data_IF_259114234667
#
_entry.id   IF_259114234667
#
_cell.length_a   1.000
_cell.length_b   1.000
_cell.length_c   1.000
_cell.angle_alpha   90.00
_cell.angle_beta   90.00
_cell.angle_gamma   90.00
#
_symmetry.space_group_name_H-M   'P 1'
#
loop_
_entity.id
_entity.type
_entity.pdbx_description
1 polymer ?
#
# COMPACT_ATOMS: atom_id res chain seq x y z
N UNK A 1 3.21 26.44 -4.40
CA UNK A 1 2.27 26.23 -3.35
C UNK A 1 1.34 24.50 -3.46
N UNK A 2 0.96 24.95 -4.58
CA UNK A 2 0.35 23.37 -5.51
C UNK A 2 1.04 21.92 -5.03
N UNK A 3 2.38 22.13 -6.04
CA UNK A 3 3.18 20.90 -6.07
C UNK A 3 3.41 20.14 -4.42
N UNK A 4 3.86 20.90 -3.10
CA UNK A 4 4.23 21.15 -2.49
C UNK A 4 3.37 20.21 -1.39
N UNK A 5 2.13 20.78 -1.23
CA UNK A 5 0.94 20.18 -0.87
C UNK A 5 0.32 18.74 -1.45
N UNK A 6 0.39 18.58 -2.98
CA UNK A 6 0.26 17.23 -3.63
C UNK A 6 1.08 16.41 -3.08
N UNK A 7 2.62 17.19 -2.76
CA UNK A 7 2.89 15.74 -2.90
C UNK A 7 3.13 15.28 -0.86
N UNK A 8 2.56 16.33 -0.48
CA UNK A 8 2.56 16.16 1.33
C UNK A 8 0.82 15.12 0.87
N UNK A 9 0.35 15.16 0.52
CA UNK A 9 -0.80 14.38 0.22
C UNK A 9 -0.82 13.08 0.40
N UNK A 10 0.37 13.01 -0.84
CA UNK A 10 0.41 11.16 -1.13
C UNK A 10 1.22 10.92 -0.62
N UNK A 11 2.49 11.42 0.10
CA UNK A 11 3.13 10.91 1.45
C UNK A 11 2.21 10.41 2.57
N UNK A 12 1.15 11.43 3.58
CA UNK A 12 -0.19 11.30 4.27
C UNK A 12 -0.36 9.89 3.43
N UNK A 13 -1.28 9.55 2.77
CA UNK A 13 -1.85 8.61 2.50
C UNK A 13 -1.00 7.42 2.37
N UNK A 14 -0.25 7.40 1.34
CA UNK A 14 1.05 5.92 1.90
C UNK A 14 1.13 5.44 3.29
N UNK A 15 1.30 6.55 4.12
CA UNK A 15 1.48 6.42 5.71
C UNK A 15 0.20 5.75 6.00
N UNK A 16 -0.69 6.35 5.69
CA UNK A 16 -2.39 5.81 6.50
C UNK A 16 -2.24 4.44 5.60
N UNK A 17 -2.23 4.37 4.54
CA UNK A 17 -2.46 2.94 3.82
C UNK A 17 -1.46 1.96 4.65
N UNK A 18 -0.04 2.23 4.50
CA UNK A 18 0.76 1.50 4.93
C UNK A 18 1.00 1.45 6.68
N UNK A 19 0.63 1.86 7.69
CA UNK A 19 0.05 2.02 9.04
C UNK A 19 -0.78 1.50 9.35
N UNK A 20 -2.04 2.03 8.91
CA UNK A 20 -3.23 1.59 8.96
C UNK A 20 -3.79 0.54 8.61
N UNK A 21 -3.80 0.89 7.23
CA UNK A 21 -5.17 -0.34 6.83
C UNK A 21 -4.71 -1.13 6.86
N UNK A 22 -3.32 -1.69 5.88
CA UNK A 22 -2.33 -2.36 5.08
C UNK A 22 -2.02 -3.51 6.37
N UNK A 23 -2.01 -2.60 8.03
CA UNK A 23 -0.90 -3.45 9.22
C UNK A 23 -2.74 -3.78 10.01
N UNK A 24 -3.31 -4.72 9.14
CA UNK A 24 -4.85 -5.00 10.27
C UNK A 24 -5.08 -6.56 9.75
N UNK A 25 -5.61 -7.03 10.64
CA UNK A 25 -6.33 -8.82 10.10
C UNK A 25 -7.15 -8.17 8.73
N UNK A 26 -8.19 -7.28 8.65
CA UNK A 26 -8.98 -7.04 7.23
C UNK A 26 -7.88 -6.67 6.13
N UNK A 27 -6.70 -7.31 5.88
CA UNK A 27 -5.60 -7.15 4.80
C UNK A 27 -6.79 -6.57 3.71
N UNK A 28 -7.41 -7.42 2.91
CA UNK A 28 -8.08 -6.48 1.86
C UNK A 28 -8.68 -5.06 1.71
N UNK A 29 -8.74 -4.42 3.02
CA UNK A 29 -9.28 -2.76 3.38
C UNK A 29 -8.14 -2.29 2.79
N UNK A 30 -6.82 -2.92 3.03
CA UNK A 30 -5.83 -1.84 2.26
C UNK A 30 -5.97 -1.82 1.07
N UNK A 31 -6.09 -2.91 0.65
CA UNK A 31 -6.42 -2.95 -1.65
C UNK A 31 -7.08 -2.06 -1.79
N UNK A 32 -8.39 -0.87 -1.08
CA UNK A 32 -8.68 0.39 -1.54
C UNK A 32 -8.16 1.11 -1.97
N UNK A 33 -6.78 1.93 -1.47
CA UNK A 33 -6.33 2.81 -2.07
C UNK A 33 -4.96 2.27 -3.09
N UNK A 34 -4.44 1.43 -3.30
CA UNK A 34 -4.08 0.69 -4.51
C UNK A 34 -5.21 1.01 -5.50
N UNK A 35 -6.16 0.51 -5.38
CA UNK A 35 -7.69 0.23 -6.55
C UNK A 35 -8.11 1.40 -7.01
N UNK A 36 -8.45 2.45 -5.69
CA UNK A 36 -8.36 3.98 -6.32
C UNK A 36 -7.24 4.70 -6.88
N UNK A 37 -6.18 4.17 -6.58
CA UNK A 37 -4.84 4.89 -7.15
C UNK A 37 -5.16 4.42 -8.58
N UNK A 38 -5.09 2.85 -8.69
CA UNK A 38 -5.05 2.58 -10.10
C UNK A 38 -6.18 2.82 -11.35
N UNK A 39 -7.58 3.21 -10.71
CA UNK A 39 -9.24 3.73 -11.20
C UNK A 39 -8.29 5.18 -11.54
N UNK A 40 -7.83 5.76 -10.91
CA UNK A 40 -7.62 7.60 -11.25
C UNK A 40 -6.27 7.44 -12.38
N UNK A 41 -5.37 6.76 -12.23
CA UNK A 41 -4.50 6.44 -13.18
C UNK A 41 -5.10 6.28 -14.70
N UNK A 42 -6.07 5.21 -14.67
CA UNK A 42 -6.90 4.45 -15.85
C UNK A 42 -7.74 5.56 -16.10
N UNK A 43 -8.38 6.25 -15.64
CA UNK A 43 -9.28 7.67 -15.64
C UNK A 43 -8.46 8.66 -16.72
N UNK A 44 -7.23 8.91 -16.42
CA UNK A 44 -6.06 10.12 -16.43
C UNK A 44 -6.06 9.54 -17.84
N UNK A 45 -5.91 8.59 -18.10
CA UNK A 45 -5.34 7.81 -19.48
C UNK A 45 -6.25 7.93 -20.50
N UNK A 46 -7.80 7.54 -19.81
CA UNK A 46 -8.49 7.78 -21.08
C UNK A 46 -8.84 8.98 -20.96
N UNK A 47 -8.90 10.20 -20.74
CA UNK A 47 -9.08 11.21 -20.71
C UNK A 47 -7.66 12.25 -21.39
N UNK A 48 -7.07 11.38 -21.99
CA UNK A 48 -5.70 11.73 -22.64
C UNK A 48 -5.81 12.15 -24.30
N UNK A 49 -5.66 13.10 -24.66
CA UNK A 49 -5.70 13.51 -26.15
C UNK A 49 -4.70 12.76 -26.63
N UNK A 50 -3.40 12.99 -25.78
CA UNK A 50 -2.41 12.86 -26.35
C UNK A 50 -1.50 11.48 -25.26
N UNK A 51 -1.61 10.34 -25.62
CA UNK A 51 -0.88 9.21 -25.20
C UNK A 51 0.12 8.77 -25.96
N UNK A 52 1.31 8.75 -25.26
CA UNK A 52 2.86 8.13 -26.05
C UNK A 52 3.08 7.09 -24.82
N UNK A 53 3.83 6.05 -25.85
CA UNK A 53 4.54 4.81 -25.31
C UNK A 53 4.79 4.95 -23.57
N UNK A 54 5.90 5.89 -23.84
CA UNK A 54 6.30 6.52 -21.95
C UNK A 54 5.33 6.21 -20.93
N UNK A 55 4.15 7.29 -21.39
CA UNK A 55 2.75 6.93 -20.42
C UNK A 55 2.24 6.18 -19.86
N UNK A 56 2.38 4.99 -20.85
CA UNK A 56 1.99 3.34 -20.53
C UNK A 56 2.95 2.94 -19.33
N UNK A 57 4.00 3.43 -19.67
CA UNK A 57 5.20 2.93 -18.68
C UNK A 57 4.90 3.49 -17.37
N UNK A 58 4.75 4.33 -17.36
CA UNK A 58 4.67 5.17 -16.25
C UNK A 58 3.51 5.00 -15.55
N UNK A 59 2.32 4.41 -16.28
CA UNK A 59 1.58 3.70 -15.13
C UNK A 59 1.71 2.85 -14.48
N UNK A 60 1.91 1.97 -15.50
CA UNK A 60 2.39 0.79 -15.23
C UNK A 60 3.65 0.58 -13.81
N UNK A 61 4.57 1.38 -14.08
CA UNK A 61 4.94 2.06 -12.96
C UNK A 61 4.58 2.20 -11.41
N UNK A 62 3.65 3.08 -11.62
CA UNK A 62 2.81 3.66 -10.60
C UNK A 62 1.96 2.54 -10.22
N UNK A 63 1.49 1.68 -10.78
CA UNK A 63 0.13 0.82 -10.67
C UNK A 63 1.14 -0.90 -9.28
N UNK A 64 2.28 -0.53 -10.28
CA UNK A 64 3.23 -1.51 -9.48
C UNK A 64 3.90 -0.93 -8.16
N UNK A 65 4.58 -0.03 -8.12
CA UNK A 65 4.54 0.63 -7.08
C UNK A 65 3.62 0.97 -5.61
N UNK A 66 1.86 0.75 -6.63
CA UNK A 66 0.58 1.11 -5.41
C UNK A 66 0.80 -0.41 -4.66
N UNK A 67 0.79 -1.49 -5.35
CA UNK A 67 0.90 -2.73 -5.15
C UNK A 67 1.62 -3.45 -4.28
N UNK A 68 3.09 -2.59 -4.66
CA UNK A 68 3.77 -2.84 -3.49
C UNK A 68 3.75 -2.85 -2.08
N UNK A 69 3.43 -1.27 -2.38
CA UNK A 69 3.42 -1.02 -0.70
C UNK A 69 2.65 -1.47 -0.17
N UNK A 70 1.55 -1.87 -1.03
CA UNK A 70 -0.21 -2.48 -0.37
C UNK A 70 0.54 -4.27 0.67
N UNK A 71 1.05 -4.81 -0.19
CA UNK A 71 1.95 -5.99 -0.07
C UNK A 71 2.68 -5.91 1.14
N UNK A 72 3.59 -5.10 1.36
CA UNK A 72 4.61 -4.40 2.20
C UNK A 72 4.06 -4.62 3.43
N UNK A 73 2.81 -3.57 3.56
CA UNK A 73 2.06 -3.35 4.75
C UNK A 73 1.15 -4.71 5.70
N UNK A 74 1.16 -5.66 4.40
CA UNK A 74 0.63 -6.72 4.92
C UNK A 74 1.84 -7.47 5.79
N UNK A 75 3.01 -7.83 4.76
CA UNK A 75 3.98 -8.88 5.28
C UNK A 75 4.17 -8.34 6.87
N UNK A 76 4.59 -6.77 7.04
CA UNK A 76 4.60 -6.31 8.25
C UNK A 76 3.69 -6.61 9.47
N UNK A 77 2.58 -6.17 9.02
CA UNK A 77 1.20 -7.11 10.05
C UNK A 77 1.98 -8.57 9.77
N UNK A 78 1.85 -9.60 9.43
CA UNK A 78 1.93 -10.85 9.33
C UNK A 78 3.15 -11.11 10.16
N UNK A 79 4.41 -10.72 9.45
CA UNK A 79 6.10 -10.45 10.71
C UNK A 79 5.57 -10.44 12.16
N UNK A 80 4.44 -9.53 12.56
CA UNK A 80 4.85 -9.21 13.99
C UNK A 80 3.25 -9.81 14.85
N UNK A 81 2.55 -10.66 13.92
CA UNK A 81 1.96 -11.65 14.69
C UNK A 81 2.54 -12.73 14.71
N UNK A 82 3.21 -13.53 13.98
CA UNK A 82 4.08 -14.44 13.95
C UNK A 82 5.05 -13.88 15.07
N UNK A 83 5.64 -12.80 15.46
CA UNK A 83 7.12 -12.92 16.52
C UNK A 83 6.08 -13.15 17.81
N UNK A 84 4.75 -12.38 18.04
CA UNK A 84 4.04 -12.21 19.25
C UNK A 84 3.35 -13.77 19.51
N UNK A 85 3.25 -14.79 18.66
CA UNK A 85 2.61 -16.05 18.88
C UNK A 85 4.21 -16.79 18.88
N UNK A 86 4.94 -16.71 18.91
CA UNK A 86 6.16 -17.34 19.11
C UNK A 86 6.89 -16.99 20.37
N UNK A 87 6.15 -16.10 20.92
CA UNK A 87 6.36 -15.24 22.29
C UNK A 87 6.19 -15.90 23.10
N UNK A 88 4.89 -16.14 23.15
CA UNK A 88 3.96 -16.85 23.99
C UNK A 88 4.21 -18.14 23.84
N UNK A 89 4.49 -19.11 22.58
CA UNK A 89 4.59 -20.31 22.92
C UNK A 89 5.68 -20.47 23.60
N UNK A 90 6.78 -19.67 23.81
CA UNK A 90 8.22 -19.75 24.40
C UNK A 90 7.94 -19.82 25.85
N UNK A 91 7.35 -19.23 26.04
CA UNK A 91 7.00 -18.71 27.88
C UNK A 91 5.74 -19.54 28.38
N UNK A 92 5.06 -20.37 27.35
CA UNK A 92 4.39 -21.35 27.68
C UNK A 92 5.31 -22.69 27.96
N UNK A 93 6.25 -22.68 27.16
CA UNK A 93 6.82 -24.13 27.57
C UNK A 93 7.99 -23.77 28.29
N UNK A 94 8.42 -22.19 28.99
CA UNK A 94 9.24 -22.17 30.47
C UNK A 94 8.45 -22.21 31.69
N UNK A 95 7.67 -22.26 31.42
CA UNK A 95 6.39 -22.50 32.32
C UNK A 95 5.88 -23.91 33.09
N UNK A 96 6.23 -24.86 32.27
CA UNK A 96 5.74 -26.11 32.31
C UNK A 96 7.39 -27.04 32.79
#
# INVERSE_FOLDING_TARGET
MTELTFFAIIMLLILIETYGLANTKYFWLGGIIPLLGTISIVLIMVKSEHIIFRDYIMAAVGILVLLVFWGQGHDRYTKRTLKEKNKMLSNDLSQK
#
